data_IF_775251008852
#
_entry.id   IF_775251008852
#
_cell.length_a   1.000
_cell.length_b   1.000
_cell.length_c   1.000
_cell.angle_alpha   90.00
_cell.angle_beta   90.00
_cell.angle_gamma   90.00
#
_symmetry.space_group_name_H-M   'P 1'
#
loop_
_entity.id
_entity.type
_entity.pdbx_description
1 polymer ?
#
# COMPACT_ATOMS: atom_id res chain seq x y z
N UNK A 1 -17.46 2.69 -50.99
CA UNK A 1 -16.57 3.53 -50.97
C UNK A 1 -16.96 3.69 -49.04
N UNK A 2 -15.95 2.65 -48.49
CA UNK A 2 -16.06 2.10 -47.08
C UNK A 2 -14.74 1.72 -45.98
N UNK A 3 -13.90 2.87 -46.60
CA UNK A 3 -12.68 2.71 -46.15
C UNK A 3 -12.09 3.83 -45.60
N UNK A 4 -12.54 5.03 -44.93
CA UNK A 4 -11.69 6.36 -44.97
C UNK A 4 -12.77 7.25 -43.70
N UNK A 5 -13.37 6.36 -43.19
CA UNK A 5 -13.86 7.16 -41.61
C UNK A 5 -13.16 6.31 -40.16
N UNK A 6 -11.59 5.58 -40.57
CA UNK A 6 -11.08 4.79 -39.42
C UNK A 6 -9.92 5.72 -38.59
N UNK A 7 -9.31 5.98 -39.10
CA UNK A 7 -7.79 6.96 -39.44
C UNK A 7 -8.20 8.20 -38.40
N UNK A 8 -8.99 9.56 -39.19
CA UNK A 8 -8.96 10.77 -38.34
C UNK A 8 -9.97 10.98 -37.29
N UNK A 9 -11.53 10.10 -37.70
CA UNK A 9 -12.11 9.89 -36.00
C UNK A 9 -11.60 9.74 -34.90
N UNK A 10 -10.82 8.44 -35.26
CA UNK A 10 -10.05 7.56 -33.88
C UNK A 10 -9.20 8.76 -33.21
N UNK A 11 -7.97 9.79 -34.30
CA UNK A 11 -7.24 10.35 -33.76
C UNK A 11 -8.16 11.90 -33.36
N UNK A 12 -8.73 12.34 -33.53
CA UNK A 12 -9.55 13.30 -32.77
C UNK A 12 -10.83 12.47 -31.37
N UNK A 13 -11.14 11.33 -31.74
CA UNK A 13 -11.54 11.16 -30.35
C UNK A 13 -10.24 10.97 -29.24
N UNK A 14 -9.20 10.49 -29.57
CA UNK A 14 -7.83 10.31 -28.81
C UNK A 14 -7.57 11.65 -27.95
N UNK A 15 -8.01 13.00 -29.01
CA UNK A 15 -7.25 14.21 -28.39
C UNK A 15 -8.41 14.64 -27.90
N UNK A 16 -9.86 14.71 -28.11
CA UNK A 16 -10.75 15.77 -27.30
C UNK A 16 -11.62 14.70 -26.27
N UNK A 17 -11.35 13.99 -25.46
CA UNK A 17 -11.53 13.09 -24.28
C UNK A 17 -10.51 12.94 -23.39
N UNK A 18 -10.32 13.42 -21.98
CA UNK A 18 -9.79 13.44 -21.47
C UNK A 18 -9.69 11.88 -20.78
N UNK A 19 -9.05 10.77 -21.04
CA UNK A 19 -9.41 9.71 -20.42
C UNK A 19 -9.28 8.60 -20.97
N UNK A 20 -9.66 8.44 -22.30
CA UNK A 20 -9.85 7.56 -23.67
C UNK A 20 -8.37 6.87 -23.50
N UNK A 21 -7.65 7.13 -23.31
CA UNK A 21 -6.38 6.76 -23.14
C UNK A 21 -6.49 5.25 -21.92
N UNK A 22 -7.25 5.69 -21.01
CA UNK A 22 -7.84 4.45 -19.97
C UNK A 22 -8.88 3.56 -20.67
N UNK A 23 -9.39 4.57 -21.77
CA UNK A 23 -10.42 3.05 -22.68
C UNK A 23 -10.07 2.21 -23.25
N UNK A 24 -8.98 2.71 -23.62
CA UNK A 24 -7.85 1.98 -25.14
C UNK A 24 -7.42 0.84 -24.64
N UNK A 25 -7.04 1.07 -22.83
CA UNK A 25 -6.10 0.32 -22.23
C UNK A 25 -7.07 -0.58 -21.90
N UNK A 26 -6.30 -2.63 -22.29
CA UNK A 26 -6.91 -3.18 -21.53
C UNK A 26 -6.75 -3.58 -19.83
N UNK A 27 -7.81 -3.35 -18.88
CA UNK A 27 -7.58 -3.63 -17.84
C UNK A 27 -6.63 -4.65 -17.53
N UNK A 28 -6.41 -5.81 -18.07
CA UNK A 28 -5.55 -7.06 -17.93
C UNK A 28 -4.00 -5.95 -18.22
N UNK A 29 -3.90 -5.40 -19.24
CA UNK A 29 -2.28 -4.60 -19.69
C UNK A 29 -1.94 -3.78 -18.52
N UNK A 30 -2.76 -3.06 -17.96
CA UNK A 30 -2.57 -2.07 -16.93
C UNK A 30 -2.08 -2.94 -15.84
N UNK A 31 -3.06 -4.21 -15.09
CA UNK A 31 -2.59 -5.09 -14.06
C UNK A 31 -1.53 -5.84 -14.49
N UNK A 32 -0.90 -6.06 -15.64
CA UNK A 32 0.03 -6.55 -16.37
C UNK A 32 1.22 -5.89 -15.84
N UNK A 33 1.44 -4.80 -16.56
CA UNK A 33 2.51 -3.75 -15.59
C UNK A 33 2.57 -3.38 -14.97
N UNK A 34 1.44 -3.29 -13.56
CA UNK A 34 1.65 -2.69 -12.53
C UNK A 34 2.09 -3.94 -11.62
N UNK A 35 1.44 -5.49 -12.10
CA UNK A 35 1.80 -6.82 -11.07
C UNK A 35 4.23 -6.59 -11.63
N UNK A 36 4.21 -6.49 -13.18
CA UNK A 36 5.69 -6.37 -13.18
C UNK A 36 6.48 -5.57 -12.52
N UNK A 37 6.12 -4.13 -12.47
CA UNK A 37 6.83 -3.45 -11.46
C UNK A 37 6.95 -3.33 -9.85
N UNK A 38 5.45 -4.13 -9.09
CA UNK A 38 5.28 -4.42 -8.25
C UNK A 38 6.27 -6.04 -8.11
N UNK A 39 6.47 -6.99 -8.38
CA UNK A 39 7.68 -7.51 -9.02
C UNK A 39 9.27 -7.15 -8.61
N UNK A 40 9.23 -5.99 -9.11
CA UNK A 40 10.47 -5.20 -9.45
C UNK A 40 10.71 -4.52 -8.12
N UNK A 41 9.48 -4.53 -7.38
CA UNK A 41 9.71 -3.48 -6.09
C UNK A 41 9.84 -2.26 -6.31
N UNK A 42 8.98 -1.90 -7.77
CA UNK A 42 9.01 -0.63 -7.72
C UNK A 42 7.65 0.25 -7.22
N UNK A 43 6.55 -0.53 -7.02
CA UNK A 43 5.70 -0.19 -6.39
C UNK A 43 5.03 -1.08 -5.90
N UNK A 44 3.85 -0.61 -4.85
CA UNK A 44 3.84 -1.70 -3.80
C UNK A 44 2.25 -2.36 -4.79
N UNK A 45 2.46 -3.88 -3.94
CA UNK A 45 1.72 -4.76 -4.59
C UNK A 45 0.13 -4.77 -4.64
N UNK A 46 -0.56 -4.47 -5.62
CA UNK A 46 -1.80 -4.45 -4.91
C UNK A 46 -2.69 -5.73 -6.13
N UNK A 47 -3.68 -6.25 -4.83
CA UNK A 47 -4.57 -7.60 -5.28
C UNK A 47 -5.06 -7.16 -6.56
N UNK A 48 -6.37 -6.26 -6.37
CA UNK A 48 -7.38 -6.37 -7.67
C UNK A 48 -6.09 -6.49 -9.05
N UNK A 49 -4.88 -6.07 -9.61
CA UNK A 49 -4.37 -6.36 -10.30
C UNK A 49 -3.99 -7.99 -10.77
N UNK A 50 -3.77 -8.55 -9.22
CA UNK A 50 -3.90 -9.90 -9.69
C UNK A 50 -5.10 -10.47 -9.67
N UNK A 51 -5.77 -9.98 -9.60
CA UNK A 51 -7.46 -10.66 -9.50
C UNK A 51 -7.87 -10.91 -11.30
N UNK A 52 -7.19 -9.61 -11.66
CA UNK A 52 -7.87 -9.37 -12.92
C UNK A 52 -7.21 -10.15 -13.78
N UNK A 53 -5.66 -10.49 -14.00
CA UNK A 53 -4.43 -11.46 -14.19
C UNK A 53 -5.05 -12.78 -13.97
N UNK A 54 -5.42 -13.25 -12.57
CA UNK A 54 -6.50 -14.55 -12.67
C UNK A 54 -7.32 -14.91 -13.69
N UNK A 55 -8.67 -13.38 -13.39
CA UNK A 55 -9.67 -13.94 -14.23
C UNK A 55 -8.90 -13.89 -15.60
N UNK A 56 -8.40 -13.29 -15.95
CA UNK A 56 -8.34 -13.49 -17.43
C UNK A 56 -7.84 -14.83 -17.78
N UNK A 57 -7.02 -15.06 -17.44
CA UNK A 57 -5.65 -16.21 -17.24
C UNK A 57 -6.77 -17.31 -17.53
N UNK A 58 -7.71 -17.31 -16.63
CA UNK A 58 -9.06 -18.51 -16.25
C UNK A 58 -10.23 -18.21 -17.83
N UNK A 59 -10.51 -16.97 -18.08
CA UNK A 59 -11.47 -16.47 -19.02
C UNK A 59 -10.36 -17.12 -20.51
N UNK A 60 -9.47 -17.14 -20.29
CA UNK A 60 -8.56 -17.75 -21.87
C UNK A 60 -8.05 -19.15 -21.45
N UNK A 61 -8.51 -20.01 -20.96
CA UNK A 61 -8.10 -21.31 -20.53
C UNK A 61 -6.83 -21.56 -20.74
N UNK A 62 -6.06 -20.76 -19.68
CA UNK A 62 -4.49 -20.58 -19.48
C UNK A 62 -4.24 -21.16 -18.43
N UNK A 63 -4.81 -20.89 -17.46
CA UNK A 63 -5.22 -21.61 -15.62
C UNK A 63 -6.75 -22.25 -15.80
N UNK A 64 -6.55 -23.32 -14.90
CA UNK A 64 -7.79 -24.28 -14.40
C UNK A 64 -8.62 -23.57 -13.63
N UNK A 65 -9.35 -23.53 -13.52
CA UNK A 65 -10.44 -22.60 -12.45
C UNK A 65 -10.03 -22.53 -11.16
N UNK A 66 -9.77 -24.61 -10.55
CA UNK A 66 -9.27 -24.79 -9.01
C UNK A 66 -7.88 -24.17 -9.47
N UNK A 67 -6.77 -24.13 -10.22
CA UNK A 67 -5.67 -23.25 -10.03
C UNK A 67 -6.10 -21.70 -9.48
N UNK A 68 -6.89 -21.50 -10.50
CA UNK A 68 -7.24 -20.07 -10.52
C UNK A 68 -7.37 -19.39 -9.05
N UNK A 69 -8.68 -19.92 -8.52
CA UNK A 69 -9.60 -20.21 -7.60
C UNK A 69 -8.20 -20.17 -5.79
N UNK A 70 -7.05 -21.24 -6.07
CA UNK A 70 -6.08 -21.81 -5.30
C UNK A 70 -5.02 -20.48 -5.23
N UNK A 71 -4.41 -19.94 -6.21
CA UNK A 71 -4.11 -18.58 -6.14
C UNK A 71 -4.37 -17.32 -5.70
N UNK A 72 -5.43 -17.39 -6.44
CA UNK A 72 -6.39 -16.03 -5.46
C UNK A 72 -6.61 -15.86 -3.88
N UNK A 73 -6.43 -17.01 -3.30
CA UNK A 73 -6.54 -17.45 -1.72
C UNK A 73 -5.22 -17.27 -0.79
N UNK A 74 -4.50 -18.02 -1.82
CA UNK A 74 -3.25 -18.01 -1.17
C UNK A 74 -2.73 -16.33 -1.57
N UNK A 75 -3.13 -15.68 -2.61
CA UNK A 75 -2.74 -13.79 -2.36
C UNK A 75 -3.74 -12.79 -1.43
N UNK A 76 -4.94 -13.36 -1.24
CA UNK A 76 -5.63 -13.05 -0.09
C UNK A 76 -5.06 -12.99 1.09
N UNK A 77 -4.89 -14.37 1.35
CA UNK A 77 -3.94 -14.71 2.93
C UNK A 77 -2.88 -14.05 3.20
N UNK A 78 -2.28 -13.72 2.22
CA UNK A 78 -0.48 -13.21 1.92
C UNK A 78 -1.10 -11.40 1.89
N UNK A 79 -1.67 -10.86 2.04
CA UNK A 79 -2.41 -9.72 1.75
C UNK A 79 -2.72 -8.96 3.59
N UNK A 80 -3.93 -10.18 3.72
CA UNK A 80 -4.57 -9.76 5.17
C UNK A 80 -3.61 -10.21 6.09
N UNK A 81 -2.28 -11.05 5.98
CA UNK A 81 -1.16 -11.13 6.72
C UNK A 81 -0.42 -9.91 6.96
N UNK A 82 -0.61 -9.07 5.65
CA UNK A 82 0.47 -7.62 5.62
C UNK A 82 -0.24 -6.67 6.12
N UNK A 83 -1.32 -6.76 6.36
CA UNK A 83 -2.77 -5.93 7.10
C UNK A 83 -2.65 -5.94 8.25
N UNK A 84 -2.96 -7.25 8.97
CA UNK A 84 -2.48 -7.39 10.25
C UNK A 84 -0.86 -7.54 11.08
N UNK A 85 0.18 -7.40 10.37
CA UNK A 85 1.21 -7.07 10.80
C UNK A 85 1.43 -5.27 10.57
N UNK A 86 1.18 -4.86 10.00
CA UNK A 86 0.39 -3.65 10.11
C UNK A 86 -0.13 -3.02 11.42
N UNK A 87 -0.64 -3.60 11.51
CA UNK A 87 -1.77 -3.58 12.78
C UNK A 87 -1.04 -3.34 13.59
N UNK A 88 -0.79 -4.28 13.96
CA UNK A 88 0.12 -4.97 15.31
C UNK A 88 1.74 -3.47 15.54
N UNK A 89 2.16 -3.34 14.69
CA UNK A 89 3.28 -2.28 14.88
C UNK A 89 2.81 -0.89 14.68
N UNK A 90 1.49 -0.41 14.04
CA UNK A 90 0.56 0.39 14.98
C UNK A 90 0.85 0.44 16.29
N UNK A 91 -0.16 -0.26 17.00
CA UNK A 91 -0.76 -0.65 17.93
C UNK A 91 0.88 -0.23 19.31
N UNK A 92 1.94 -1.29 18.69
CA UNK A 92 3.09 -1.18 19.36
C UNK A 92 3.78 0.44 19.41
N UNK A 93 3.61 0.79 18.01
CA UNK A 93 4.00 2.51 18.34
C UNK A 93 3.58 3.12 19.07
N UNK A 94 1.65 2.92 19.37
CA UNK A 94 0.97 4.34 20.15
C UNK A 94 1.07 3.78 21.60
N UNK A 95 1.08 2.20 21.92
CA UNK A 95 2.07 1.85 23.12
C UNK A 95 3.21 2.28 23.61
N UNK A 96 4.18 2.46 22.86
CA UNK A 96 5.25 3.27 23.25
C UNK A 96 4.86 4.51 22.94
N UNK A 97 4.55 5.60 22.72
CA UNK A 97 4.29 6.68 22.55
C UNK A 97 3.33 6.86 23.85
N UNK A 98 2.27 6.48 24.51
CA UNK A 98 1.17 6.41 25.76
C UNK A 98 2.96 6.17 27.11
N UNK A 99 3.64 5.12 26.67
CA UNK A 99 4.85 5.02 28.15
C UNK A 99 5.76 6.19 28.06
N UNK A 100 5.74 6.61 26.80
CA UNK A 100 6.86 8.00 27.00
C UNK A 100 6.51 9.37 27.35
N UNK A 101 5.11 9.14 27.44
CA UNK A 101 4.53 10.81 27.96
C UNK A 101 3.61 10.22 29.14
N UNK A 102 4.08 9.36 30.23
CA UNK A 102 3.61 9.14 31.18
C UNK A 102 4.71 9.43 31.89
N UNK A 103 6.04 9.45 31.66
CA UNK A 103 7.27 9.99 32.25
C UNK A 103 8.14 10.95 31.89
N UNK A 104 7.56 12.27 32.45
CA UNK A 104 8.08 12.89 32.49
C UNK A 104 7.89 13.53 34.16
N UNK A 105 6.98 13.02 35.23
CA UNK A 105 6.65 13.77 36.63
C UNK A 105 8.29 13.83 38.12
N UNK A 106 8.52 12.24 37.42
CA UNK A 106 9.07 11.79 38.51
C UNK A 106 10.74 12.08 38.38
N UNK A 107 11.51 12.35 37.42
CA UNK A 107 12.32 13.33 37.14
C UNK A 107 12.74 14.39 37.78
N UNK A 108 11.40 15.43 37.69
CA UNK A 108 11.62 16.69 37.49
C UNK A 108 12.00 16.82 39.58
N UNK A 109 11.16 16.20 40.29
CA UNK A 109 11.23 15.85 41.74
C UNK A 109 12.67 16.28 42.27
N UNK A 110 12.97 15.24 41.57
CA UNK A 110 15.11 14.73 42.00
C UNK A 110 16.05 15.60 41.89
N UNK A 111 15.38 16.37 40.89
CA UNK A 111 16.44 17.05 40.26
C UNK A 111 16.39 18.45 41.62
N UNK A 112 15.39 19.26 41.57
CA UNK A 112 14.83 20.25 42.44
C UNK A 112 15.25 20.04 44.10
N UNK A 113 15.19 18.47 44.69
CA UNK A 113 15.80 18.58 45.54
C UNK A 113 17.12 18.25 45.87
N UNK A 114 18.16 17.80 45.26
CA UNK A 114 19.34 17.83 45.10
C UNK A 114 20.02 18.80 45.21
N UNK A 115 19.63 20.24 44.25
CA UNK A 115 20.20 21.27 43.99
C UNK A 115 19.43 21.96 45.21
N UNK A 116 18.50 22.13 46.10
CA UNK A 116 18.09 22.74 47.14
C UNK A 116 19.25 22.46 48.72
N UNK A 117 19.54 21.15 48.35
CA UNK A 117 20.52 20.58 49.26
C UNK A 117 21.99 20.66 49.32
N UNK A 118 22.33 21.33 48.17
CA UNK A 118 23.71 21.58 47.50
C UNK A 118 24.11 23.43 47.61
N UNK A 119 22.70 23.65 48.12
CA UNK A 119 22.65 25.31 48.06
C UNK A 119 22.49 25.17 49.49
N UNK A 120 22.41 24.51 50.49
CA UNK A 120 22.28 24.79 51.78
C UNK A 120 24.22 24.58 52.45
N UNK A 121 24.82 23.83 52.26
CA UNK A 121 25.84 23.17 52.50
C UNK A 121 27.14 23.85 51.81
N UNK A 122 26.77 25.36 51.50
CA UNK A 122 27.78 26.11 50.97
C UNK A 122 27.50 27.78 51.97
N UNK A 123 27.09 27.89 52.75
CA UNK A 123 26.17 28.44 53.80
C UNK A 123 26.70 28.63 55.39
N UNK A 124 27.41 27.39 56.08
CA UNK A 124 27.30 27.05 57.14
C UNK A 124 29.03 27.28 57.31
#
# INVERSE_FOLDING_TARGET
MVSELGGSQISTLLETLPGIANVLRSPVADALGSVIRAAARLTEFNVADAEELVRYATRRSLLAQDEGDRILAEVHAAQQKRVDRAADREKAQRAKAKTRTVKPVKAVKKVKTVKKAAKARRRS
#
